data_IF_842125753714
#
_entry.id   IF_842125753714
#
_cell.length_a   1.000
_cell.length_b   1.000
_cell.length_c   1.000
_cell.angle_alpha   90.00
_cell.angle_beta   90.00
_cell.angle_gamma   90.00
#
_symmetry.space_group_name_H-M   'P 1'
#
loop_
_entity.id
_entity.type
_entity.pdbx_description
1 polymer ?
#
# COMPACT_ATOMS: atom_id res chain seq x y z
N UNK A 1 1.43 -6.04 23.28
CA UNK A 1 2.10 -7.40 23.09
C UNK A 1 3.59 -6.06 22.63
N UNK A 2 4.70 -7.16 22.82
CA UNK A 2 6.05 -6.42 22.38
C UNK A 2 6.18 -6.91 20.94
N UNK A 3 7.59 -6.12 20.53
CA UNK A 3 7.52 -6.28 18.92
C UNK A 3 8.32 -7.59 18.80
N UNK A 4 9.10 -8.11 19.54
CA UNK A 4 9.11 -9.69 19.33
C UNK A 4 8.15 -10.60 18.82
N UNK A 5 7.01 -10.46 19.96
CA UNK A 5 5.44 -11.39 19.45
C UNK A 5 4.65 -10.53 18.21
N UNK A 6 4.97 -9.31 17.91
CA UNK A 6 4.27 -8.73 16.42
C UNK A 6 5.19 -9.44 15.42
N UNK A 7 6.38 -9.98 15.68
CA UNK A 7 7.23 -10.51 14.57
C UNK A 7 6.83 -11.49 13.93
N UNK A 8 6.55 -12.51 15.74
CA UNK A 8 6.62 -14.39 15.08
C UNK A 8 4.71 -14.45 14.58
N UNK A 9 3.89 -12.78 14.96
CA UNK A 9 2.55 -13.51 14.76
C UNK A 9 1.70 -12.85 13.72
N UNK A 10 2.52 -11.66 12.52
CA UNK A 10 2.10 -11.23 11.70
C UNK A 10 2.63 -12.20 10.38
N UNK A 11 1.89 -11.69 9.59
CA UNK A 11 2.04 -13.50 8.09
C UNK A 11 1.61 -12.30 7.10
N UNK A 12 1.18 -12.54 5.99
CA UNK A 12 0.78 -12.26 4.43
C UNK A 12 -0.68 -12.54 4.81
N UNK A 13 -1.64 -11.84 4.84
CA UNK A 13 -2.97 -12.18 4.76
C UNK A 13 -3.72 -12.39 3.10
N UNK A 14 -3.91 -13.74 3.07
CA UNK A 14 -4.50 -14.65 2.04
C UNK A 14 -5.63 -13.63 1.18
N UNK A 15 -6.51 -13.57 2.01
CA UNK A 15 -8.02 -12.67 1.88
C UNK A 15 -8.16 -11.83 2.98
N UNK A 16 -9.12 -10.73 2.64
CA UNK A 16 -9.49 -9.72 3.29
C UNK A 16 -11.00 -9.73 3.25
N UNK A 17 -11.61 -9.26 4.81
CA UNK A 17 -13.30 -8.72 4.63
C UNK A 17 -13.69 -7.79 4.62
N UNK A 18 -14.04 -7.78 3.35
CA UNK A 18 -14.10 -6.18 2.96
C UNK A 18 -14.91 -5.35 3.54
N UNK A 19 -15.70 -5.76 4.50
CA UNK A 19 -16.79 -5.25 5.90
C UNK A 19 -15.76 -4.38 6.41
N UNK A 20 -14.77 -5.11 6.67
CA UNK A 20 -13.96 -4.28 8.24
C UNK A 20 -12.90 -2.72 7.32
N UNK A 21 -13.44 -1.95 7.69
CA UNK A 21 -12.19 -0.90 7.18
C UNK A 21 -11.78 -0.09 8.34
N UNK A 22 -10.53 0.24 8.18
CA UNK A 22 -9.69 1.14 9.56
C UNK A 22 -10.61 2.58 9.43
N UNK A 23 -10.39 2.54 11.34
CA UNK A 23 -10.56 3.78 11.29
C UNK A 23 -10.06 4.59 11.08
N UNK A 24 -10.43 6.13 10.75
CA UNK A 24 -9.91 7.79 10.18
C UNK A 24 -7.94 7.53 10.60
N UNK A 25 -8.34 7.04 11.84
CA UNK A 25 -7.26 7.30 13.14
C UNK A 25 -5.63 6.60 12.72
N UNK A 26 -6.68 4.84 12.19
CA UNK A 26 -5.50 3.82 12.20
C UNK A 26 -5.03 4.75 10.66
N UNK A 27 -6.44 4.98 9.29
CA UNK A 27 -5.67 5.51 8.68
C UNK A 27 -4.38 6.47 8.31
N UNK A 28 -4.66 7.42 8.90
CA UNK A 28 -3.15 8.11 10.03
C UNK A 28 -2.35 7.72 10.16
N UNK A 29 -2.24 6.80 11.13
CA UNK A 29 -1.21 6.38 11.50
C UNK A 29 -0.10 5.65 10.00
N UNK A 30 -1.24 4.97 9.50
CA UNK A 30 -0.04 4.20 8.35
C UNK A 30 0.60 5.18 7.25
N UNK A 31 -0.28 6.53 7.04
CA UNK A 31 0.68 7.77 6.42
C UNK A 31 1.90 7.99 7.58
N UNK A 32 1.76 8.28 8.41
CA UNK A 32 2.74 8.52 9.08
C UNK A 32 4.04 7.67 9.56
N UNK A 33 3.48 6.35 9.59
CA UNK A 33 4.69 5.22 9.41
C UNK A 33 5.04 5.47 7.81
N UNK A 34 4.02 5.90 6.68
CA UNK A 34 5.17 5.62 5.92
C UNK A 34 5.93 6.89 5.40
N UNK A 35 5.53 8.47 5.65
CA UNK A 35 6.01 9.09 5.86
C UNK A 35 7.77 9.23 6.35
N UNK A 36 7.51 8.64 7.83
CA UNK A 36 8.98 8.39 8.87
C UNK A 36 9.58 7.95 8.29
N UNK A 37 9.58 7.07 7.87
CA UNK A 37 10.69 5.61 6.94
C UNK A 37 11.96 6.75 7.20
N UNK A 38 12.79 6.04 7.59
CA UNK A 38 14.70 6.54 7.17
C UNK A 38 14.64 6.23 5.87
N UNK A 39 15.68 7.37 5.35
CA UNK A 39 16.00 6.93 4.18
C UNK A 39 17.87 7.31 3.67
N UNK A 40 18.80 6.46 3.33
CA UNK A 40 19.62 7.12 2.76
C UNK A 40 19.90 8.27 2.57
N UNK A 41 20.68 9.62 3.19
CA UNK A 41 20.66 10.95 2.98
C UNK A 41 19.54 11.73 3.31
N UNK A 42 18.63 10.99 3.83
CA UNK A 42 16.99 11.41 4.23
C UNK A 42 16.72 11.90 2.65
N UNK A 43 16.96 10.69 1.80
CA UNK A 43 16.53 11.14 -0.07
C UNK A 43 15.15 11.18 -0.06
N UNK A 44 14.27 10.38 0.69
CA UNK A 44 12.66 9.97 0.47
C UNK A 44 12.78 9.97 -0.83
N UNK A 45 12.88 8.87 -1.67
CA UNK A 45 13.43 8.59 -3.17
C UNK A 45 11.87 7.42 -3.38
N UNK A 46 10.59 8.16 -3.05
CA UNK A 46 9.75 7.20 -2.82
C UNK A 46 8.46 8.38 -2.84
N UNK A 47 7.20 7.53 -3.43
CA UNK A 47 6.17 8.50 -3.69
C UNK A 47 4.61 7.12 -3.35
N UNK A 48 3.82 7.53 -2.19
CA UNK A 48 3.05 6.72 -1.94
C UNK A 48 1.56 6.02 -2.62
N UNK A 49 1.12 6.01 -3.51
CA UNK A 49 -0.26 5.98 -3.37
C UNK A 49 -1.60 5.17 -2.37
N UNK A 50 -2.16 6.00 -1.92
CA UNK A 50 -3.13 5.44 -0.99
C UNK A 50 -4.34 4.67 -1.14
N UNK A 51 -5.17 4.25 -1.85
CA UNK A 51 -6.43 3.74 -2.11
C UNK A 51 -7.18 3.19 -1.14
N UNK A 52 -8.11 4.02 -0.74
CA UNK A 52 -8.98 3.94 0.43
C UNK A 52 -10.62 3.25 -0.24
N UNK A 53 -11.15 4.29 -0.99
CA UNK A 53 -11.95 4.51 -1.57
C UNK A 53 -12.32 3.34 -2.65
N UNK A 54 -13.31 2.59 -3.48
CA UNK A 54 -13.64 1.49 -3.95
C UNK A 54 -13.19 1.64 -5.43
N UNK A 55 -13.14 2.77 -6.20
CA UNK A 55 -12.96 3.03 -7.53
C UNK A 55 -11.95 2.83 -7.78
N UNK A 56 -11.09 3.94 -6.20
CA UNK A 56 -9.30 4.00 -6.08
C UNK A 56 -8.55 2.66 -6.42
N UNK A 57 -9.22 1.31 -5.26
CA UNK A 57 -8.79 0.33 -4.87
C UNK A 57 -8.70 -0.42 -6.77
N UNK A 58 -10.03 0.14 -7.25
CA UNK A 58 -10.48 -1.00 -8.72
C UNK A 58 -9.73 -0.57 -9.64
N UNK A 59 -9.09 1.06 -9.65
CA UNK A 59 -8.19 1.18 -10.55
C UNK A 59 -6.38 0.82 -10.20
N UNK A 60 -6.14 0.16 -8.86
CA UNK A 60 -5.21 -0.50 -8.50
C UNK A 60 -5.54 -1.86 -9.24
N UNK A 61 -6.26 -2.42 -8.92
CA UNK A 61 -6.31 -3.97 -8.97
C UNK A 61 -5.97 -4.41 -10.68
N UNK A 62 -6.48 -3.55 -11.64
CA UNK A 62 -6.08 -3.34 -12.75
C UNK A 62 -4.99 -3.89 -12.70
N UNK A 63 -3.94 -4.07 -12.18
CA UNK A 63 -2.44 -4.23 -12.19
C UNK A 63 -1.78 -5.81 -11.89
N UNK A 64 -2.82 -6.37 -11.04
CA UNK A 64 -3.31 -7.81 -10.69
C UNK A 64 -3.76 -8.44 -12.00
N UNK A 65 -4.05 -8.28 -13.16
CA UNK A 65 -4.68 -9.03 -14.02
C UNK A 65 -4.15 -9.71 -14.79
N UNK A 66 -4.52 -10.85 -15.64
CA UNK A 66 -3.43 -11.70 -16.20
C UNK A 66 -3.23 -13.05 -15.29
N UNK A 67 -1.49 -13.28 -15.00
CA UNK A 67 -0.69 -13.60 -14.71
C UNK A 67 -0.79 -13.71 -12.90
N UNK A 68 -1.43 -12.62 -12.73
CA UNK A 68 -1.50 -12.00 -11.32
C UNK A 68 -2.55 -12.03 -10.50
N UNK A 69 -3.76 -12.85 -11.77
CA UNK A 69 -5.25 -12.54 -11.21
C UNK A 69 -5.31 -12.55 -9.60
N UNK A 70 -4.51 -14.24 -9.03
CA UNK A 70 -4.84 -14.71 -7.56
C UNK A 70 -4.73 -13.53 -6.33
N UNK A 71 -4.32 -12.21 -7.05
CA UNK A 71 -3.62 -11.43 -6.34
C UNK A 71 -5.20 -9.74 -5.89
N UNK A 72 -5.85 -10.22 -6.98
CA UNK A 72 -7.08 -9.11 -7.72
C UNK A 72 -7.82 -8.40 -6.41
N UNK A 73 -8.54 -9.85 -5.95
CA UNK A 73 -9.04 -9.94 -4.60
C UNK A 73 -8.68 -9.49 -3.32
N UNK A 74 -7.04 -9.62 -3.33
CA UNK A 74 -6.96 -9.22 -1.89
C UNK A 74 -6.76 -7.25 -2.47
N UNK A 75 -6.26 -6.79 -3.26
CA UNK A 75 -6.38 -5.45 -3.88
C UNK A 75 -7.83 -4.99 -3.44
N UNK A 76 -8.70 -5.54 -4.06
CA UNK A 76 -10.26 -4.85 -3.98
C UNK A 76 -10.65 -5.29 -2.64
N UNK A 77 -10.58 -6.57 -1.57
CA UNK A 77 -10.98 -6.32 -0.51
C UNK A 77 -10.39 -5.49 0.92
N UNK A 78 -9.45 -5.79 0.58
CA UNK A 78 -8.52 -4.74 1.88
C UNK A 78 -8.86 -3.42 2.05
N UNK A 79 -9.24 -2.90 3.10
CA UNK A 79 -9.59 -1.56 3.60
C UNK A 79 -8.98 -0.27 2.72
N UNK A 80 -7.80 -0.83 2.71
CA UNK A 80 -6.89 0.23 2.44
C UNK A 80 -5.68 -0.69 0.93
N UNK A 81 -5.22 -0.05 -0.31
CA UNK A 81 -4.44 -0.17 -0.95
C UNK A 81 -2.86 0.45 -0.80
N UNK A 82 -1.68 0.25 -0.35
CA UNK A 82 -0.90 1.09 -0.56
C UNK A 82 0.36 0.77 -1.89
N UNK A 83 0.39 1.42 -2.90
CA UNK A 83 1.17 0.99 -4.15
C UNK A 83 2.57 2.18 -3.63
N UNK A 84 3.74 1.40 -3.16
CA UNK A 84 5.13 1.77 -2.98
C UNK A 84 5.54 2.24 -4.17
N UNK A 85 6.22 3.58 -5.06
CA UNK A 85 6.42 3.97 -5.92
C UNK A 85 8.05 4.36 -5.66
N UNK A 86 9.31 4.02 -6.43
CA UNK A 86 10.39 5.05 -6.02
C UNK A 86 10.60 5.76 -7.19
N UNK A 87 11.69 6.64 -7.21
CA UNK A 87 11.86 7.59 -8.39
C UNK A 87 12.80 6.73 -9.62
N UNK A 88 12.62 7.47 -10.45
CA UNK A 88 13.00 6.47 -12.06
C UNK A 88 15.02 7.68 -12.20
N UNK A 89 15.51 6.72 -12.62
CA UNK A 89 16.61 7.43 -12.78
C UNK A 89 16.80 8.71 -13.17
N UNK A 90 15.22 9.27 -13.88
CA UNK A 90 15.23 10.49 -15.02
C UNK A 90 14.88 11.42 -13.31
N UNK A 91 14.57 10.93 -12.29
CA UNK A 91 14.19 12.14 -11.44
C UNK A 91 12.72 12.26 -11.26
N UNK A 92 11.96 11.77 -11.93
CA UNK A 92 10.64 11.61 -12.15
C UNK A 92 10.02 10.23 -11.48
N UNK A 93 8.53 10.55 -10.62
CA UNK A 93 7.85 9.94 -10.24
C UNK A 93 6.98 8.78 -11.00
N UNK A 94 7.14 7.69 -11.21
CA UNK A 94 6.18 7.21 -12.55
C UNK A 94 4.41 7.45 -12.36
N UNK A 95 4.18 8.36 -10.76
CA UNK A 95 2.67 8.70 -10.48
C UNK A 95 2.29 9.90 -11.73
N UNK A 96 3.44 10.35 -11.93
CA UNK A 96 3.47 11.45 -13.10
C UNK A 96 3.19 11.08 -14.60
N UNK A 97 3.77 10.01 -15.27
CA UNK A 97 3.47 9.16 -16.26
C UNK A 97 2.23 8.49 -16.69
N UNK A 98 0.89 9.30 -17.02
CA UNK A 98 -0.47 8.91 -16.63
C UNK A 98 -0.20 6.99 -17.28
N UNK A 99 -1.19 6.94 -15.74
CA UNK A 99 -1.37 5.53 -16.48
C UNK A 99 -3.60 5.30 -15.92
#
# INVERSE_FOLDING_TARGET
MDIISVALKRHSTKAFDASKKLTPEQAEQIKTLLQYSPSSTNSQPWHFIVASTEEGKARVAKSAAGNYVFNERKMLDASHVVVFLCKNRDGRCLAEAGC
#
